data_IF_782357711718
#
_entry.id   IF_782357711718
#
_cell.length_a   1.000
_cell.length_b   1.000
_cell.length_c   1.000
_cell.angle_alpha   90.00
_cell.angle_beta   90.00
_cell.angle_gamma   90.00
#
_symmetry.space_group_name_H-M   'P 1'
#
loop_
_entity.id
_entity.type
_entity.pdbx_description
1 polymer ?
2 non-polymer ?
3 non-polymer ?
4 non-polymer ?
5 water ?
#
# COMPACT_ATOMS: atom_id res chain seq x y z
N UNK A 35 16.23 4.96 -11.14
CA UNK A 35 15.17 6.00 -11.31
C UNK A 35 14.04 5.52 -12.23
N UNK A 36 14.34 5.45 -13.53
CA UNK A 36 13.39 4.92 -14.51
C UNK A 36 13.13 3.42 -14.32
N UNK A 37 14.14 2.70 -13.86
CA UNK A 37 14.01 1.29 -13.49
C UNK A 37 12.89 1.01 -12.50
N UNK A 38 12.68 1.92 -11.55
CA UNK A 38 11.61 1.81 -10.56
C UNK A 38 10.23 1.87 -11.22
N UNK A 39 10.03 2.81 -12.14
CA UNK A 39 8.79 2.91 -12.89
C UNK A 39 8.56 1.63 -13.71
N UNK A 40 9.64 1.10 -14.27
CA UNK A 40 9.57 -0.15 -15.00
C UNK A 40 9.10 -1.30 -14.10
N UNK A 41 9.62 -1.33 -12.87
CA UNK A 41 9.25 -2.37 -11.91
C UNK A 41 7.75 -2.29 -11.56
N UNK A 42 7.23 -1.09 -11.36
CA UNK A 42 5.83 -0.89 -11.02
C UNK A 42 4.90 -1.27 -12.19
N UNK A 43 5.31 -0.93 -13.41
CA UNK A 43 4.60 -1.36 -14.62
C UNK A 43 4.57 -2.88 -14.78
N UNK A 44 5.68 -3.53 -14.44
CA UNK A 44 5.80 -4.99 -14.57
C UNK A 44 5.14 -5.75 -13.41
N UNK A 45 4.68 -5.02 -12.40
CA UNK A 45 3.89 -5.62 -11.34
C UNK A 45 2.48 -5.83 -11.90
N UNK A 46 2.21 -7.06 -12.34
CA UNK A 46 0.94 -7.39 -13.03
C UNK A 46 -0.26 -7.22 -12.13
N UNK A 47 -0.17 -7.73 -10.90
CA UNK A 47 -1.27 -7.60 -9.96
C UNK A 47 -1.66 -6.13 -9.83
N UNK A 48 -0.67 -5.27 -9.60
CA UNK A 48 -0.90 -3.84 -9.46
C UNK A 48 -1.51 -3.26 -10.74
N UNK A 49 -0.79 -3.39 -11.85
CA UNK A 49 -1.17 -2.67 -13.06
C UNK A 49 -2.42 -3.25 -13.73
N UNK A 50 -2.54 -4.57 -13.77
CA UNK A 50 -3.72 -5.20 -14.35
C UNK A 50 -4.98 -4.99 -13.54
N UNK A 51 -4.85 -4.86 -12.21
CA UNK A 51 -6.01 -4.52 -11.36
C UNK A 51 -6.61 -3.18 -11.76
N UNK A 52 -5.75 -2.17 -11.93
CA UNK A 52 -6.19 -0.84 -12.34
C UNK A 52 -6.77 -0.88 -13.75
N UNK A 53 -6.07 -1.58 -14.64
CA UNK A 53 -6.54 -1.75 -16.02
C UNK A 53 -7.93 -2.39 -16.06
N UNK A 54 -8.10 -3.50 -15.34
CA UNK A 54 -9.38 -4.20 -15.26
C UNK A 54 -10.48 -3.34 -14.67
N UNK A 55 -10.19 -2.62 -13.59
CA UNK A 55 -11.18 -1.72 -12.99
C UNK A 55 -11.70 -0.71 -14.02
N UNK A 56 -10.76 -0.02 -14.67
CA UNK A 56 -11.09 1.04 -15.62
C UNK A 56 -11.81 0.47 -16.86
N UNK A 57 -11.21 -0.53 -17.48
CA UNK A 57 -11.78 -1.13 -18.70
C UNK A 57 -13.10 -1.85 -18.46
N UNK A 58 -13.29 -2.45 -17.29
CA UNK A 58 -14.53 -3.19 -17.02
C UNK A 58 -15.65 -2.36 -16.43
N UNK A 59 -15.34 -1.11 -16.09
CA UNK A 59 -16.31 -0.15 -15.59
C UNK A 59 -16.24 1.20 -16.33
N UNK A 60 -16.33 1.18 -17.68
CA UNK A 60 -16.14 2.40 -18.46
C UNK A 60 -17.22 3.47 -18.20
N UNK A 61 -18.36 3.06 -17.64
CA UNK A 61 -19.43 3.99 -17.24
C UNK A 61 -18.94 5.01 -16.21
N UNK A 62 -17.94 4.64 -15.43
CA UNK A 62 -17.36 5.53 -14.44
C UNK A 62 -16.54 6.66 -15.09
N UNK A 63 -16.07 6.40 -16.31
CA UNK A 63 -15.15 7.31 -17.00
C UNK A 63 -15.74 8.03 -18.21
N UNK A 64 -16.79 7.44 -18.80
CA UNK A 64 -17.37 7.94 -20.04
C UNK A 64 -17.76 9.42 -19.90
N UNK A 65 -17.11 10.26 -20.71
CA UNK A 65 -17.39 11.71 -20.76
C UNK A 65 -17.13 12.44 -19.45
N UNK A 66 -16.23 11.89 -18.62
CA UNK A 66 -15.89 12.49 -17.32
C UNK A 66 -14.57 13.24 -17.37
N UNK A 67 -14.40 14.16 -16.42
CA UNK A 67 -13.11 14.79 -16.17
C UNK A 67 -12.40 14.01 -15.06
N UNK A 68 -11.21 13.50 -15.38
CA UNK A 68 -10.45 12.61 -14.50
C UNK A 68 -9.12 13.27 -14.08
N UNK A 69 -8.79 13.15 -12.80
CA UNK A 69 -7.50 13.58 -12.29
C UNK A 69 -6.69 12.36 -11.85
N UNK A 70 -5.48 12.23 -12.41
CA UNK A 70 -4.56 11.13 -12.07
C UNK A 70 -3.41 11.69 -11.22
N UNK A 71 -3.48 11.46 -9.91
CA UNK A 71 -2.53 12.00 -8.94
C UNK A 71 -1.26 11.15 -8.87
N UNK A 72 -0.12 11.75 -9.25
CA UNK A 72 1.14 11.01 -9.34
C UNK A 72 1.09 10.04 -10.51
N UNK A 73 0.98 10.60 -11.71
CA UNK A 73 0.67 9.80 -12.91
C UNK A 73 1.82 8.97 -13.48
N UNK A 74 3.05 9.21 -13.02
CA UNK A 74 4.21 8.48 -13.55
C UNK A 74 4.31 8.60 -15.06
N UNK A 75 4.45 7.46 -15.74
CA UNK A 75 4.51 7.38 -17.22
C UNK A 75 3.21 7.80 -17.92
N UNK A 76 2.12 7.87 -17.16
CA UNK A 76 0.80 8.26 -17.70
C UNK A 76 -0.12 7.10 -18.02
N UNK A 77 0.28 5.90 -17.63
CA UNK A 77 -0.45 4.69 -18.02
C UNK A 77 -1.92 4.69 -17.54
N UNK A 78 -2.17 5.13 -16.31
CA UNK A 78 -3.55 5.18 -15.79
C UNK A 78 -4.38 6.24 -16.52
N UNK A 79 -3.73 7.35 -16.89
CA UNK A 79 -4.38 8.40 -17.68
C UNK A 79 -4.79 7.88 -19.06
N UNK A 80 -3.94 7.07 -19.68
CA UNK A 80 -4.27 6.47 -20.97
C UNK A 80 -5.38 5.41 -20.85
N UNK A 81 -5.39 4.63 -19.75
CA UNK A 81 -6.51 3.70 -19.52
C UNK A 81 -7.83 4.49 -19.46
N UNK A 82 -7.81 5.57 -18.70
CA UNK A 82 -9.02 6.39 -18.50
C UNK A 82 -9.46 7.00 -19.84
N UNK A 83 -8.51 7.45 -20.65
CA UNK A 83 -8.82 8.01 -21.97
C UNK A 83 -9.46 6.95 -22.88
N UNK A 84 -8.91 5.76 -22.90
CA UNK A 84 -9.46 4.66 -23.62
C UNK A 84 -10.85 4.26 -23.18
N UNK A 85 -11.12 4.37 -21.90
CA UNK A 85 -12.46 4.03 -21.37
C UNK A 85 -13.49 5.13 -21.63
N UNK A 86 -13.05 6.21 -22.30
CA UNK A 86 -13.94 7.26 -22.79
C UNK A 86 -13.91 8.58 -22.03
N UNK A 87 -12.91 8.81 -21.19
CA UNK A 87 -12.81 10.09 -20.48
C UNK A 87 -12.84 11.28 -21.45
N UNK A 88 -13.59 12.32 -21.09
CA UNK A 88 -13.64 13.56 -21.85
C UNK A 88 -12.30 14.29 -21.73
N UNK A 89 -11.76 14.31 -20.50
CA UNK A 89 -10.51 15.01 -20.18
C UNK A 89 -9.80 14.28 -19.06
N UNK A 90 -8.50 14.06 -19.20
CA UNK A 90 -7.69 13.55 -18.10
C UNK A 90 -6.54 14.49 -17.76
N UNK A 91 -6.37 14.77 -16.48
CA UNK A 91 -5.25 15.57 -16.00
C UNK A 91 -4.29 14.69 -15.23
N UNK A 92 -3.06 14.55 -15.72
CA UNK A 92 -2.05 13.75 -15.05
C UNK A 92 -1.04 14.68 -14.41
N UNK A 93 -0.88 14.54 -13.10
CA UNK A 93 0.02 15.39 -12.33
C UNK A 93 1.11 14.54 -11.67
N UNK A 94 2.36 14.98 -11.77
CA UNK A 94 3.47 14.30 -11.11
C UNK A 94 4.56 15.32 -10.86
N UNK A 95 5.25 15.21 -9.73
CA UNK A 95 6.31 16.16 -9.40
C UNK A 95 7.68 15.77 -9.94
N UNK A 96 7.80 14.53 -10.40
CA UNK A 96 9.06 13.97 -10.86
C UNK A 96 9.31 14.19 -12.35
N UNK A 97 10.59 14.08 -12.74
CA UNK A 97 11.04 14.22 -14.13
C UNK A 97 10.41 13.21 -15.10
N UNK A 98 9.90 12.11 -14.55
CA UNK A 98 9.13 11.14 -15.34
C UNK A 98 8.00 11.81 -16.14
N UNK A 99 7.50 12.94 -15.63
CA UNK A 99 6.42 13.68 -16.28
C UNK A 99 6.79 14.05 -17.72
N UNK A 100 8.07 14.34 -17.98
CA UNK A 100 8.53 14.65 -19.34
C UNK A 100 8.47 13.44 -20.26
N UNK A 101 8.76 12.26 -19.73
CA UNK A 101 8.57 11.02 -20.49
C UNK A 101 7.08 10.81 -20.79
N UNK A 102 6.24 11.02 -19.79
CA UNK A 102 4.77 10.92 -19.95
C UNK A 102 4.26 11.79 -21.10
N UNK A 103 4.79 13.00 -21.20
CA UNK A 103 4.42 13.92 -22.28
C UNK A 103 4.69 13.28 -23.65
N UNK A 104 5.88 12.68 -23.79
CA UNK A 104 6.25 12.02 -25.02
C UNK A 104 5.40 10.76 -25.25
N UNK A 105 5.15 10.02 -24.17
CA UNK A 105 4.31 8.82 -24.25
C UNK A 105 2.90 9.17 -24.72
N UNK A 106 2.29 10.17 -24.09
CA UNK A 106 0.94 10.60 -24.46
C UNK A 106 0.88 10.97 -25.95
N UNK A 107 1.91 11.64 -26.46
CA UNK A 107 2.02 12.00 -27.88
C UNK A 107 2.18 10.80 -28.81
N UNK A 108 3.01 9.82 -28.41
CA UNK A 108 3.19 8.60 -29.18
C UNK A 108 1.87 7.85 -29.33
N UNK A 109 1.01 7.97 -28.33
CA UNK A 109 -0.29 7.29 -28.36
C UNK A 109 -1.45 8.15 -28.86
N UNK A 110 -1.12 9.35 -29.37
CA UNK A 110 -2.08 10.29 -29.98
C UNK A 110 -3.22 10.68 -29.03
N UNK A 111 -2.86 10.94 -27.78
CA UNK A 111 -3.88 11.21 -26.75
C UNK A 111 -3.77 12.61 -26.16
N UNK A 112 -2.94 13.44 -26.78
CA UNK A 112 -2.67 14.79 -26.27
C UNK A 112 -3.90 15.71 -26.27
N UNK A 113 -4.88 15.42 -27.13
CA UNK A 113 -6.13 16.18 -27.11
C UNK A 113 -7.10 15.78 -25.98
N UNK A 114 -6.81 14.65 -25.33
CA UNK A 114 -7.58 14.17 -24.18
C UNK A 114 -6.82 14.30 -22.85
N UNK A 115 -5.51 14.06 -22.90
CA UNK A 115 -4.69 14.03 -21.68
C UNK A 115 -3.75 15.22 -21.61
N UNK A 116 -3.87 16.00 -20.53
CA UNK A 116 -2.99 17.13 -20.27
C UNK A 116 -2.13 16.77 -19.07
N UNK A 117 -0.81 16.98 -19.19
CA UNK A 117 0.12 16.67 -18.12
C UNK A 117 0.70 17.93 -17.49
N UNK A 118 0.80 17.89 -16.16
CA UNK A 118 1.20 19.05 -15.38
C UNK A 118 2.23 18.60 -14.36
N UNK A 119 3.38 19.26 -14.39
CA UNK A 119 4.49 18.94 -13.51
C UNK A 119 4.44 19.76 -12.24
N UNK A 120 4.42 19.08 -11.10
CA UNK A 120 4.44 19.73 -9.78
C UNK A 120 3.66 18.95 -8.74
N UNK A 121 3.69 19.46 -7.50
CA UNK A 121 2.91 18.89 -6.41
C UNK A 121 1.44 19.30 -6.58
N UNK A 122 0.53 18.37 -6.29
CA UNK A 122 -0.91 18.64 -6.45
C UNK A 122 -1.39 19.85 -5.63
N UNK A 123 -0.69 20.14 -4.54
CA UNK A 123 -1.02 21.24 -3.65
C UNK A 123 -0.50 22.59 -4.15
N UNK A 124 0.30 22.57 -5.22
CA UNK A 124 0.89 23.79 -5.75
C UNK A 124 0.48 24.14 -7.19
N UNK A 125 0.18 23.12 -8.00
CA UNK A 125 -0.10 23.34 -9.42
C UNK A 125 -1.43 24.00 -9.69
N UNK A 126 -1.53 24.63 -10.86
CA UNK A 126 -2.79 25.19 -11.31
C UNK A 126 -3.39 24.26 -12.36
N UNK A 127 -4.59 23.77 -12.08
CA UNK A 127 -5.32 22.94 -13.04
C UNK A 127 -6.20 23.82 -13.94
N UNK A 128 -6.47 23.38 -15.18
CA UNK A 128 -7.31 24.16 -16.08
C UNK A 128 -8.82 23.95 -15.85
N UNK A 129 -9.18 23.31 -14.74
CA UNK A 129 -10.59 23.18 -14.34
C UNK A 129 -10.75 23.49 -12.86
N UNK A 130 -11.97 23.81 -12.42
CA UNK A 130 -12.24 24.04 -11.00
C UNK A 130 -12.42 22.74 -10.22
N UNK A 131 -13.10 21.78 -10.86
CA UNK A 131 -13.44 20.51 -10.22
C UNK A 131 -13.22 19.36 -11.21
N UNK A 132 -13.07 18.15 -10.68
CA UNK A 132 -13.01 16.94 -11.49
C UNK A 132 -14.07 15.95 -11.00
N UNK A 133 -14.45 15.01 -11.87
CA UNK A 133 -15.49 14.02 -11.58
C UNK A 133 -14.94 12.79 -10.87
N UNK A 134 -13.70 12.44 -11.22
CA UNK A 134 -13.07 11.20 -10.75
C UNK A 134 -11.61 11.44 -10.48
N UNK A 135 -11.13 10.91 -9.36
CA UNK A 135 -9.72 10.87 -9.04
C UNK A 135 -9.27 9.42 -9.03
N UNK A 136 -8.18 9.15 -9.73
CA UNK A 136 -7.52 7.85 -9.69
C UNK A 136 -6.07 8.10 -9.33
N UNK A 137 -5.48 7.14 -8.62
CA UNK A 137 -4.10 7.27 -8.20
C UNK A 137 -3.60 5.92 -7.74
N UNK A 138 -2.35 5.62 -8.05
CA UNK A 138 -1.65 4.52 -7.40
C UNK A 138 -0.70 5.14 -6.39
N UNK A 139 -1.14 5.21 -5.15
CA UNK A 139 -0.46 6.03 -4.13
C UNK A 139 0.17 5.18 -3.05
N UNK A 140 -0.16 3.89 -3.04
CA UNK A 140 0.14 2.99 -1.91
C UNK A 140 1.63 2.71 -1.64
N UNK A 141 2.00 2.78 -0.35
CA UNK A 141 3.36 2.44 0.08
C UNK A 141 3.44 1.06 0.74
N UNK A 142 4.65 0.66 1.15
CA UNK A 142 4.81 -0.53 1.98
C UNK A 142 3.96 -0.43 3.24
N UNK A 143 3.31 -1.53 3.62
CA UNK A 143 2.38 -1.57 4.77
C UNK A 143 1.31 -0.45 4.59
N UNK A 144 0.93 -0.26 3.32
CA UNK A 144 -0.01 0.77 2.87
C UNK A 144 0.51 2.20 3.00
N UNK A 145 0.99 2.57 4.19
CA UNK A 145 1.20 3.97 4.51
C UNK A 145 2.66 4.51 4.56
N UNK A 146 3.66 3.64 4.51
CA UNK A 146 5.03 4.14 4.49
C UNK A 146 5.32 4.77 3.16
N UNK A 147 5.70 6.04 3.23
CA UNK A 147 6.09 6.83 2.04
C UNK A 147 5.00 6.82 0.96
N UNK A 148 3.74 6.82 1.40
CA UNK A 148 2.61 6.79 0.49
C UNK A 148 2.27 8.21 0.02
N UNK A 149 1.52 8.31 -1.08
CA UNK A 149 1.02 9.60 -1.52
C UNK A 149 -0.43 9.86 -1.08
N UNK A 150 -0.94 9.10 -0.11
CA UNK A 150 -2.35 9.26 0.31
C UNK A 150 -2.67 10.71 0.72
N UNK A 151 -1.72 11.36 1.39
CA UNK A 151 -1.88 12.75 1.78
C UNK A 151 -2.22 13.64 0.57
N UNK A 152 -1.55 13.41 -0.55
CA UNK A 152 -1.75 14.20 -1.77
C UNK A 152 -3.10 13.87 -2.44
N UNK A 153 -3.47 12.58 -2.41
CA UNK A 153 -4.77 12.13 -2.90
C UNK A 153 -5.91 12.78 -2.12
N UNK A 154 -5.80 12.80 -0.80
CA UNK A 154 -6.83 13.40 0.05
C UNK A 154 -6.90 14.92 -0.13
N UNK A 155 -5.75 15.56 -0.31
CA UNK A 155 -5.72 16.98 -0.64
C UNK A 155 -6.49 17.23 -1.94
N UNK A 156 -6.18 16.45 -2.98
CA UNK A 156 -6.84 16.53 -4.28
C UNK A 156 -8.35 16.31 -4.15
N UNK A 157 -8.73 15.31 -3.35
CA UNK A 157 -10.13 15.02 -3.05
C UNK A 157 -10.82 16.23 -2.42
N UNK A 158 -10.19 16.84 -1.42
CA UNK A 158 -10.78 17.98 -0.71
C UNK A 158 -10.83 19.26 -1.54
N UNK A 159 -9.78 19.52 -2.32
CA UNK A 159 -9.78 20.73 -3.14
C UNK A 159 -10.57 20.59 -4.44
N UNK A 160 -10.40 19.46 -5.14
CA UNK A 160 -10.85 19.35 -6.53
C UNK A 160 -12.02 18.42 -6.88
N UNK A 161 -12.36 17.48 -6.00
CA UNK A 161 -13.43 16.53 -6.36
C UNK A 161 -14.82 17.18 -6.35
N UNK A 162 -15.51 17.11 -7.49
CA UNK A 162 -16.86 17.63 -7.62
C UNK A 162 -17.77 16.98 -6.60
N UNK A 163 -18.80 17.72 -6.17
CA UNK A 163 -19.81 17.17 -5.28
C UNK A 163 -20.37 15.90 -5.93
N UNK A 164 -20.38 14.79 -5.20
CA UNK A 164 -20.85 13.53 -5.77
C UNK A 164 -19.85 12.80 -6.68
N UNK A 165 -18.62 13.31 -6.76
CA UNK A 165 -17.55 12.62 -7.50
C UNK A 165 -17.05 11.38 -6.78
N UNK A 166 -16.06 10.71 -7.37
CA UNK A 166 -15.54 9.46 -6.82
C UNK A 166 -14.01 9.37 -6.87
N UNK A 167 -13.43 8.65 -5.91
CA UNK A 167 -11.98 8.44 -5.79
C UNK A 167 -11.69 6.95 -5.81
N UNK A 168 -10.72 6.53 -6.62
CA UNK A 168 -10.39 5.13 -6.75
C UNK A 168 -8.89 4.92 -6.65
N UNK A 169 -8.47 3.82 -5.99
CA UNK A 169 -9.32 2.82 -5.32
C UNK A 169 -10.00 3.43 -4.11
N UNK A 170 -11.24 3.02 -3.83
CA UNK A 170 -12.02 3.70 -2.81
C UNK A 170 -11.95 3.11 -1.39
N UNK A 171 -11.61 1.83 -1.27
CA UNK A 171 -11.54 1.14 0.02
C UNK A 171 -10.21 0.40 0.16
N UNK A 172 -9.54 0.58 1.31
CA UNK A 172 -8.27 -0.07 1.63
C UNK A 172 -8.36 -0.66 3.02
N UNK A 173 -7.71 -1.79 3.25
CA UNK A 173 -7.61 -2.36 4.60
C UNK A 173 -6.18 -2.72 4.89
N UNK A 174 -5.81 -2.71 6.16
CA UNK A 174 -4.51 -3.20 6.60
C UNK A 174 -4.76 -4.37 7.54
N UNK A 175 -3.97 -5.43 7.38
CA UNK A 175 -4.07 -6.62 8.23
C UNK A 175 -2.75 -7.05 8.83
N UNK A 176 -2.84 -7.71 9.99
CA UNK A 176 -1.69 -8.34 10.64
C UNK A 176 -1.84 -9.86 10.68
N UNK A 177 -0.74 -10.58 10.66
CA UNK A 177 -0.76 -12.05 10.73
C UNK A 177 0.50 -12.52 11.47
N UNK A 178 0.36 -13.54 12.33
CA UNK A 178 1.50 -14.05 13.09
C UNK A 178 2.33 -15.01 12.25
N UNK A 179 3.64 -15.01 12.51
CA UNK A 179 4.60 -15.78 11.74
C UNK A 179 5.42 -16.66 12.69
N UNK A 180 5.69 -17.90 12.27
CA UNK A 180 6.71 -18.74 12.94
C UNK A 180 7.82 -19.03 11.95
N UNK A 181 9.02 -18.55 12.25
CA UNK A 181 10.18 -18.87 11.41
C UNK A 181 11.42 -18.80 12.26
N UNK A 182 11.61 -19.85 13.05
CA UNK A 182 12.70 -19.99 13.99
C UNK A 182 14.07 -19.93 13.29
N UNK A 183 14.18 -20.52 12.11
CA UNK A 183 15.42 -20.46 11.33
C UNK A 183 15.78 -19.04 10.86
N UNK A 184 14.80 -18.33 10.30
CA UNK A 184 15.03 -16.93 9.91
C UNK A 184 15.31 -16.02 11.11
N UNK A 185 14.59 -16.23 12.20
CA UNK A 185 14.85 -15.46 13.42
C UNK A 185 16.30 -15.70 13.88
N UNK A 186 16.72 -16.96 13.92
CA UNK A 186 18.09 -17.28 14.28
C UNK A 186 19.12 -16.60 13.36
N UNK A 187 18.79 -16.51 12.06
CA UNK A 187 19.62 -15.83 11.07
C UNK A 187 19.78 -14.34 11.35
N UNK A 188 18.73 -13.71 11.88
CA UNK A 188 18.74 -12.26 12.13
C UNK A 188 19.21 -11.89 13.53
N UNK A 189 18.96 -12.77 14.50
CA UNK A 189 19.12 -12.41 15.92
C UNK A 189 20.26 -13.16 16.58
N UNK A 190 20.11 -14.47 16.74
CA UNK A 190 21.15 -15.30 17.35
C UNK A 190 22.48 -15.19 16.59
N UNK A 191 22.41 -14.91 15.29
CA UNK A 191 23.58 -14.64 14.45
C UNK A 191 24.60 -13.73 15.13
N UNK A 192 24.12 -12.69 15.82
CA UNK A 192 24.99 -11.67 16.41
C UNK A 192 25.81 -12.16 17.61
N UNK A 193 25.47 -13.32 18.16
CA UNK A 193 26.19 -13.81 19.33
C UNK A 193 27.60 -14.31 19.02
N UNK A 194 27.84 -14.74 17.79
CA UNK A 194 29.14 -15.26 17.37
C UNK A 194 29.37 -14.92 15.91
N UNK A 195 30.13 -13.85 15.67
CA UNK A 195 30.38 -13.37 14.33
C UNK A 195 31.88 -13.55 14.06
N UNK A 196 32.19 -14.61 13.32
CA UNK A 196 33.57 -15.03 13.04
C UNK A 196 34.41 -15.07 14.31
N UNK A 197 33.81 -15.60 15.38
CA UNK A 197 34.53 -15.78 16.64
C UNK A 197 34.38 -14.65 17.66
N UNK A 198 33.64 -13.61 17.30
CA UNK A 198 33.47 -12.45 18.19
C UNK A 198 32.03 -12.20 18.59
N UNK A 199 31.84 -11.69 19.82
CA UNK A 199 30.51 -11.33 20.31
C UNK A 199 30.07 -10.00 19.72
N UNK A 200 28.83 -9.96 19.24
CA UNK A 200 28.25 -8.74 18.68
C UNK A 200 26.81 -8.60 19.16
N UNK A 201 26.53 -9.15 20.34
CA UNK A 201 25.16 -9.20 20.90
C UNK A 201 24.40 -7.88 20.88
N UNK A 202 25.12 -6.78 21.10
CA UNK A 202 24.52 -5.46 21.16
C UNK A 202 23.82 -5.03 19.86
N UNK A 203 24.24 -5.63 18.73
CA UNK A 203 23.63 -5.35 17.42
C UNK A 203 22.18 -5.84 17.30
N UNK A 204 21.80 -6.82 18.13
CA UNK A 204 20.40 -7.27 18.19
C UNK A 204 19.43 -6.08 18.37
N UNK A 205 19.78 -5.18 19.30
CA UNK A 205 18.98 -3.98 19.59
C UNK A 205 18.89 -3.02 18.42
N UNK A 206 19.86 -3.10 17.51
CA UNK A 206 19.88 -2.22 16.35
C UNK A 206 19.02 -2.76 15.21
N UNK A 207 18.96 -4.09 15.06
CA UNK A 207 18.23 -4.68 13.93
C UNK A 207 16.74 -4.91 14.24
N UNK A 208 16.41 -5.17 15.50
CA UNK A 208 15.01 -5.41 15.88
C UNK A 208 14.04 -4.30 15.42
N UNK A 209 14.38 -3.00 15.66
CA UNK A 209 13.47 -1.93 15.28
C UNK A 209 13.30 -1.69 13.78
N UNK A 210 14.13 -2.32 12.95
CA UNK A 210 14.03 -2.15 11.50
C UNK A 210 13.01 -3.13 10.93
N UNK A 211 11.84 -2.62 10.53
CA UNK A 211 10.86 -3.44 9.82
C UNK A 211 11.46 -3.91 8.48
N UNK A 212 11.08 -5.11 8.05
CA UNK A 212 11.68 -5.75 6.88
C UNK A 212 10.62 -5.86 5.80
N UNK A 213 10.99 -5.57 4.54
CA UNK A 213 10.04 -5.73 3.45
C UNK A 213 10.49 -6.95 2.63
N UNK A 214 9.65 -7.99 2.64
CA UNK A 214 10.08 -9.28 2.12
C UNK A 214 8.87 -10.13 1.80
N UNK A 215 8.98 -10.97 0.78
CA UNK A 215 7.93 -11.92 0.47
C UNK A 215 8.06 -13.10 1.42
N UNK A 216 6.98 -13.42 2.12
CA UNK A 216 7.00 -14.51 3.07
C UNK A 216 6.47 -15.81 2.47
N UNK A 217 7.09 -16.91 2.88
CA UNK A 217 6.59 -18.26 2.62
C UNK A 217 5.26 -18.43 3.39
N UNK A 218 4.15 -18.64 2.67
CA UNK A 218 2.82 -18.69 3.30
C UNK A 218 2.68 -19.83 4.30
N UNK A 219 3.55 -20.84 4.22
CA UNK A 219 3.53 -21.95 5.17
C UNK A 219 4.00 -21.52 6.56
N UNK A 220 4.67 -20.37 6.64
CA UNK A 220 5.19 -19.90 7.93
C UNK A 220 4.15 -19.07 8.72
N UNK A 221 3.00 -18.80 8.08
CA UNK A 221 1.90 -18.09 8.76
C UNK A 221 1.21 -19.01 9.74
N UNK A 222 1.02 -18.53 10.97
CA UNK A 222 0.49 -19.37 12.04
C UNK A 222 -0.75 -18.81 12.71
N UNK A 223 -1.38 -17.82 12.08
CA UNK A 223 -2.67 -17.36 12.55
C UNK A 223 -3.53 -16.96 11.37
N UNK A 224 -4.84 -16.81 11.63
CA UNK A 224 -5.73 -16.13 10.71
C UNK A 224 -5.29 -14.66 10.67
N UNK A 225 -5.48 -13.97 9.53
CA UNK A 225 -5.19 -12.54 9.52
C UNK A 225 -6.21 -11.77 10.38
N UNK A 226 -5.80 -10.60 10.87
CA UNK A 226 -6.72 -9.72 11.58
C UNK A 226 -6.63 -8.31 10.98
N UNK A 227 -7.77 -7.77 10.55
CA UNK A 227 -7.84 -6.39 10.06
C UNK A 227 -7.57 -5.45 11.22
N UNK A 228 -6.72 -4.44 10.98
CA UNK A 228 -6.45 -3.42 11.98
C UNK A 228 -6.86 -2.02 11.52
N UNK A 229 -7.27 -1.90 10.26
CA UNK A 229 -7.58 -0.59 9.68
C UNK A 229 -8.40 -0.75 8.41
N UNK A 230 -9.41 0.12 8.29
CA UNK A 230 -10.28 0.18 7.13
C UNK A 230 -10.33 1.65 6.77
N UNK A 231 -10.10 1.95 5.50
CA UNK A 231 -10.07 3.32 4.99
C UNK A 231 -11.02 3.40 3.82
N UNK A 232 -11.96 4.34 3.83
CA UNK A 232 -12.69 4.71 2.62
C UNK A 232 -12.23 6.09 2.21
N UNK A 233 -11.63 6.16 1.03
CA UNK A 233 -10.99 7.39 0.55
C UNK A 233 -11.96 8.58 0.41
N UNK A 234 -13.25 8.28 0.27
CA UNK A 234 -14.26 9.33 0.21
C UNK A 234 -14.43 10.10 1.51
N UNK A 235 -14.24 9.41 2.64
CA UNK A 235 -14.52 10.02 3.95
C UNK A 235 -13.29 10.15 4.85
N UNK A 236 -12.20 9.48 4.49
CA UNK A 236 -10.98 9.52 5.30
C UNK A 236 -10.36 10.93 5.32
N UNK A 237 -9.87 11.36 6.49
CA UNK A 237 -9.09 12.58 6.60
C UNK A 237 -7.63 12.20 6.87
N UNK A 238 -6.74 13.19 6.76
CA UNK A 238 -5.31 12.96 7.00
C UNK A 238 -5.07 12.48 8.44
N UNK A 239 -5.81 13.03 9.39
CA UNK A 239 -5.65 12.63 10.79
C UNK A 239 -6.07 11.17 11.08
N UNK A 240 -6.88 10.58 10.20
CA UNK A 240 -7.29 9.17 10.35
C UNK A 240 -6.15 8.19 10.09
N UNK A 241 -5.09 8.67 9.44
CA UNK A 241 -3.94 7.82 9.09
C UNK A 241 -3.01 7.55 10.27
N UNK A 242 -3.20 8.29 11.36
CA UNK A 242 -2.54 7.96 12.62
C UNK A 242 -3.61 7.30 13.48
N UNK A 243 -3.41 6.02 13.79
CA UNK A 243 -4.49 5.25 14.39
C UNK A 243 -3.97 4.18 15.32
N UNK A 244 -4.87 3.65 16.15
CA UNK A 244 -4.56 2.56 17.08
C UNK A 244 -5.59 1.49 16.90
N UNK A 245 -5.20 0.23 17.11
CA UNK A 245 -6.16 -0.86 17.01
C UNK A 245 -5.80 -1.94 18.00
N UNK A 246 -6.78 -2.40 18.75
CA UNK A 246 -6.62 -3.65 19.48
C UNK A 246 -6.88 -4.76 18.48
N UNK A 247 -6.05 -5.79 18.49
CA UNK A 247 -6.25 -6.90 17.54
C UNK A 247 -6.24 -8.24 18.27
N UNK A 248 -6.80 -9.25 17.62
CA UNK A 248 -6.80 -10.61 18.12
C UNK A 248 -6.39 -11.56 16.99
N UNK A 249 -5.30 -12.30 17.21
CA UNK A 249 -4.83 -13.24 16.21
C UNK A 249 -5.29 -14.64 16.57
N UNK A 250 -6.11 -15.23 15.70
CA UNK A 250 -6.61 -16.58 15.93
C UNK A 250 -5.53 -17.56 15.48
N UNK A 251 -4.81 -18.08 16.46
CA UNK A 251 -3.68 -18.97 16.21
C UNK A 251 -4.13 -20.29 15.59
N UNK A 252 -3.46 -20.69 14.51
CA UNK A 252 -3.86 -21.88 13.76
C UNK A 252 -2.84 -23.02 13.85
N UNK A 253 -1.66 -22.73 14.41
CA UNK A 253 -0.62 -23.73 14.56
C UNK A 253 0.14 -23.56 15.87
N UNK A 254 0.24 -24.66 16.61
CA UNK A 254 1.07 -24.71 17.80
C UNK A 254 2.53 -24.58 17.36
N UNK A 255 3.16 -23.49 17.80
CA UNK A 255 4.49 -23.12 17.33
C UNK A 255 5.08 -21.97 18.12
N UNK A 256 6.31 -21.60 17.78
CA UNK A 256 7.01 -20.43 18.31
C UNK A 256 6.74 -19.25 17.40
N UNK A 257 6.09 -18.20 17.93
CA UNK A 257 5.81 -17.00 17.16
C UNK A 257 7.05 -16.13 17.19
N UNK A 258 7.58 -15.80 16.02
CA UNK A 258 8.87 -15.11 15.92
C UNK A 258 8.77 -13.72 15.30
N UNK A 259 7.63 -13.45 14.64
CA UNK A 259 7.40 -12.16 13.99
C UNK A 259 5.91 -11.93 13.76
N UNK A 260 5.58 -10.67 13.52
CA UNK A 260 4.26 -10.28 13.09
C UNK A 260 4.42 -9.64 11.71
N UNK A 261 3.60 -10.09 10.77
CA UNK A 261 3.63 -9.57 9.42
C UNK A 261 2.42 -8.68 9.13
N UNK A 262 2.63 -7.68 8.30
CA UNK A 262 1.55 -6.81 7.87
C UNK A 262 1.43 -6.73 6.37
N UNK A 263 0.21 -6.51 5.89
CA UNK A 263 -0.08 -6.30 4.46
C UNK A 263 -1.37 -5.52 4.31
N UNK A 264 -1.77 -5.27 3.06
CA UNK A 264 -2.94 -4.47 2.80
C UNK A 264 -3.72 -5.02 1.62
N UNK A 265 -5.01 -4.71 1.58
CA UNK A 265 -5.87 -5.10 0.46
C UNK A 265 -6.47 -3.83 -0.13
N UNK A 266 -6.71 -3.85 -1.44
CA UNK A 266 -7.15 -2.67 -2.19
C UNK A 266 -8.43 -3.06 -2.93
N UNK A 267 -9.47 -2.25 -2.78
CA UNK A 267 -10.77 -2.54 -3.38
C UNK A 267 -11.19 -1.41 -4.29
N UNK A 268 -11.79 -1.77 -5.43
CA UNK A 268 -12.46 -0.83 -6.32
C UNK A 268 -13.93 -1.24 -6.26
N UNK A 269 -14.76 -0.44 -5.60
CA UNK A 269 -16.12 -0.84 -5.27
C UNK A 269 -17.22 0.09 -5.77
N UNK A 270 -17.11 1.38 -5.41
CA UNK A 270 -18.22 2.33 -5.62
C UNK A 270 -18.71 2.34 -7.07
N UNK A 271 -20.01 2.10 -7.24
CA UNK A 271 -20.66 2.17 -8.55
C UNK A 271 -20.11 1.19 -9.60
N UNK A 272 -19.39 0.16 -9.14
CA UNK A 272 -18.82 -0.83 -10.06
C UNK A 272 -19.80 -1.93 -10.37
N UNK A 273 -19.94 -2.25 -11.66
CA UNK A 273 -20.56 -3.50 -12.08
C UNK A 273 -19.56 -4.65 -11.98
N UNK A 274 -18.30 -4.36 -12.24
CA UNK A 274 -17.23 -5.34 -12.05
C UNK A 274 -16.28 -4.86 -10.95
N UNK A 275 -16.52 -5.33 -9.72
CA UNK A 275 -15.63 -5.03 -8.60
C UNK A 275 -14.25 -5.64 -8.78
N UNK A 276 -13.23 -4.94 -8.31
CA UNK A 276 -11.88 -5.45 -8.43
C UNK A 276 -11.24 -5.36 -7.03
N UNK A 277 -10.55 -6.43 -6.67
CA UNK A 277 -9.82 -6.49 -5.42
C UNK A 277 -8.45 -7.05 -5.73
N UNK A 278 -7.45 -6.61 -4.97
CA UNK A 278 -6.20 -7.37 -4.84
C UNK A 278 -5.66 -7.29 -3.41
N UNK A 279 -4.94 -8.33 -3.03
CA UNK A 279 -4.33 -8.42 -1.73
C UNK A 279 -2.83 -8.44 -1.90
N UNK A 280 -2.11 -7.88 -0.93
CA UNK A 280 -0.65 -7.95 -0.95
C UNK A 280 -0.16 -8.91 0.14
N UNK A 281 -1.06 -9.75 0.65
CA UNK A 281 -0.69 -10.73 1.68
C UNK A 281 0.06 -11.93 1.13
N UNK A 282 0.63 -12.74 2.04
CA UNK A 282 1.48 -13.88 1.63
C UNK A 282 0.74 -15.04 0.97
N UNK A 283 -0.59 -15.14 1.14
CA UNK A 283 -1.39 -16.17 0.45
C UNK A 283 -1.72 -15.78 -0.99
N UNK A 284 -1.36 -14.56 -1.38
CA UNK A 284 -1.64 -14.09 -2.74
C UNK A 284 -0.35 -13.92 -3.54
N UNK A 285 -0.51 -13.94 -4.85
CA UNK A 285 0.57 -13.63 -5.80
C UNK A 285 1.36 -12.44 -5.30
N UNK A 286 2.68 -12.59 -5.31
CA UNK A 286 3.57 -11.54 -4.83
C UNK A 286 3.42 -10.28 -5.67
N UNK A 287 3.57 -9.13 -5.01
CA UNK A 287 3.57 -7.82 -5.67
C UNK A 287 4.86 -7.12 -5.26
N UNK A 288 5.13 -5.95 -5.84
CA UNK A 288 6.34 -5.19 -5.43
C UNK A 288 6.25 -4.68 -3.97
N UNK A 289 5.05 -4.63 -3.40
CA UNK A 289 4.90 -4.24 -1.98
C UNK A 289 5.29 -5.38 -1.04
N UNK A 290 5.40 -6.59 -1.57
CA UNK A 290 5.75 -7.77 -0.76
C UNK A 290 4.89 -7.81 0.52
N UNK A 291 5.51 -8.18 1.65
CA UNK A 291 4.88 -7.99 2.96
C UNK A 291 5.83 -7.24 3.89
N UNK A 292 5.30 -6.70 4.98
CA UNK A 292 6.14 -5.98 5.96
C UNK A 292 6.27 -6.84 7.24
N UNK A 293 7.48 -6.99 7.73
CA UNK A 293 7.75 -7.94 8.83
C UNK A 293 8.34 -7.20 10.03
N UNK A 294 7.74 -7.44 11.19
CA UNK A 294 8.17 -6.85 12.45
C UNK A 294 8.70 -7.99 13.31
N UNK A 295 10.01 -8.06 13.46
CA UNK A 295 10.61 -9.16 14.21
C UNK A 295 10.39 -8.98 15.69
N UNK A 296 10.10 -10.08 16.38
CA UNK A 296 9.98 -10.08 17.83
C UNK A 296 11.35 -10.33 18.45
N UNK A 297 11.73 -9.49 19.39
CA UNK A 297 12.97 -9.69 20.14
C UNK A 297 12.94 -11.00 20.94
N UNK A 298 11.80 -11.30 21.56
CA UNK A 298 11.67 -12.54 22.32
C UNK A 298 10.52 -13.39 21.76
N UNK A 299 10.84 -14.33 20.84
CA UNK A 299 9.83 -15.25 20.33
C UNK A 299 9.15 -15.99 21.49
N UNK A 300 7.89 -16.36 21.31
CA UNK A 300 7.14 -17.00 22.41
C UNK A 300 6.21 -18.04 21.84
N UNK A 301 5.97 -19.09 22.62
CA UNK A 301 5.19 -20.18 22.09
C UNK A 301 3.69 -19.86 22.13
N UNK A 302 2.99 -20.33 21.11
CA UNK A 302 1.55 -20.18 20.99
C UNK A 302 0.96 -21.54 20.66
N UNK A 303 -0.35 -21.69 20.90
CA UNK A 303 -1.06 -22.94 20.64
C UNK A 303 -2.23 -22.72 19.69
N UNK A 304 -2.45 -23.65 18.77
CA UNK A 304 -3.63 -23.61 17.89
C UNK A 304 -4.90 -23.42 18.71
N UNK A 305 -5.79 -22.56 18.23
CA UNK A 305 -7.02 -22.25 18.95
C UNK A 305 -6.90 -21.05 19.88
N UNK A 306 -5.68 -20.69 20.27
CA UNK A 306 -5.45 -19.52 21.12
C UNK A 306 -5.89 -18.22 20.44
N UNK A 307 -6.53 -17.34 21.21
CA UNK A 307 -6.84 -16.00 20.77
C UNK A 307 -5.77 -15.06 21.31
N UNK A 308 -4.79 -14.71 20.48
CA UNK A 308 -3.66 -13.89 20.91
C UNK A 308 -3.97 -12.40 20.74
N UNK A 309 -3.97 -11.67 21.85
CA UNK A 309 -4.34 -10.27 21.85
C UNK A 309 -3.13 -9.34 21.87
N UNK A 310 -3.22 -8.25 21.12
CA UNK A 310 -2.17 -7.25 21.12
C UNK A 310 -2.73 -5.90 20.76
N UNK A 311 -1.84 -4.92 20.69
CA UNK A 311 -2.24 -3.60 20.27
C UNK A 311 -1.20 -3.03 19.32
N UNK A 312 -1.68 -2.28 18.33
CA UNK A 312 -0.82 -1.67 17.34
C UNK A 312 -1.23 -0.21 17.17
N UNK A 313 -0.22 0.66 17.07
CA UNK A 313 -0.44 2.07 16.78
C UNK A 313 0.52 2.54 15.70
N UNK A 314 -0.01 3.33 14.77
CA UNK A 314 0.77 3.88 13.67
C UNK A 314 0.85 5.40 13.85
N UNK A 315 2.06 5.93 13.92
CA UNK A 315 2.31 7.36 14.12
C UNK A 315 3.12 7.96 12.98
N UNK A 316 2.88 9.24 12.68
CA UNK A 316 3.68 10.01 11.71
C UNK A 316 5.13 10.20 12.16
N UNK A 323 8.25 10.09 8.02
CA UNK A 323 8.45 8.66 8.24
C UNK A 323 7.52 8.12 9.33
N UNK A 324 6.83 7.03 9.02
CA UNK A 324 5.93 6.37 9.97
C UNK A 324 6.64 5.42 10.93
N UNK A 325 6.10 5.30 12.13
CA UNK A 325 6.54 4.28 13.07
C UNK A 325 5.33 3.45 13.48
N UNK A 326 5.60 2.20 13.86
CA UNK A 326 4.56 1.25 14.21
C UNK A 326 4.92 0.72 15.59
N UNK A 327 4.04 0.89 16.55
CA UNK A 327 4.27 0.42 17.92
C UNK A 327 3.42 -0.81 18.14
N UNK A 328 4.06 -1.91 18.54
CA UNK A 328 3.38 -3.18 18.78
C UNK A 328 3.49 -3.60 20.22
N UNK A 329 2.36 -3.94 20.83
CA UNK A 329 2.38 -4.63 22.12
C UNK A 329 1.82 -6.04 21.95
N UNK A 330 2.59 -7.01 22.43
CA UNK A 330 2.21 -8.41 22.30
C UNK A 330 2.99 -9.21 23.34
N UNK A 331 2.33 -10.19 23.97
CA UNK A 331 2.97 -11.01 25.02
C UNK A 331 3.70 -10.17 26.08
N UNK A 332 3.09 -9.04 26.45
CA UNK A 332 3.62 -8.14 27.50
C UNK A 332 4.96 -7.49 27.18
N UNK A 333 5.28 -7.39 25.89
CA UNK A 333 6.43 -6.61 25.41
C UNK A 333 5.94 -5.59 24.42
N UNK A 334 6.56 -4.41 24.44
CA UNK A 334 6.25 -3.36 23.48
C UNK A 334 7.51 -2.99 22.71
N UNK A 335 7.36 -2.82 21.40
CA UNK A 335 8.46 -2.39 20.56
C UNK A 335 7.94 -1.46 19.47
N UNK A 336 8.68 -0.39 19.20
CA UNK A 336 8.39 0.51 18.10
C UNK A 336 9.32 0.23 16.92
N UNK A 337 8.73 0.13 15.74
CA UNK A 337 9.46 -0.23 14.53
C UNK A 337 9.37 0.88 13.50
N UNK A 338 10.38 0.99 12.65
CA UNK A 338 10.32 1.91 11.51
C UNK A 338 10.75 1.26 10.23
N UNK A 339 10.43 1.89 9.09
CA UNK A 339 10.94 1.37 7.82
C UNK A 339 12.12 2.15 7.24
X LIG B 1 14.47 -10.70 8.52
X LIG B 1 19.40 -10.44 5.67
X LIG B 1 11.10 -13.17 7.81
X LIG B 1 10.29 -13.86 8.71
X LIG B 1 12.67 -12.69 9.57
X LIG B 1 20.70 -9.97 5.81
X LIG B 1 20.75 -8.54 6.42
X LIG B 1 19.63 -7.59 5.96
X LIG B 1 15.71 -9.74 6.29
X LIG B 1 18.24 -8.21 6.22
X LIG B 1 16.90 -10.44 5.61
X LIG B 1 10.55 -14.58 12.18
X LIG B 1 10.01 -14.60 11.05
X LIG B 1 14.60 -10.70 6.30
X LIG B 1 13.02 -11.95 7.30
X LIG B 1 11.94 -13.73 12.09
X LIG B 1 18.22 -9.71 5.83
X LIG B 1 14.05 -11.11 7.44
X LIG B 1 12.29 -12.57 8.23
X LIG B 1 10.67 -13.98 10.03
X LIG B 1 11.86 -13.37 10.45
X LIG C 1 7.87 -23.63 16.11
X LIG D 1 -1.23 -25.19 9.91
X LIG E 1 4.45 4.63 -14.09
X LIG F 1 -4.09 27.53 -8.14
X LIG G 1 -15.16 -3.73 2.25
X LIG H 1 3.97 13.08 -8.11
X LIG I 1 1.07 -17.41 -3.99
X LIG J 1 10.73 -5.84 -12.38
X LIG K 1 -18.88 20.84 -7.37
X LIG L 1 31.85 -16.18 21.66
X LIG M 1 -11.12 -0.48 -23.76
#
# INVERSE_FOLDING_TARGET
MGSSHHHHHHSSGLVPRGSDLQEDEDGVYFSSYGHYGIHEEMLKDKIRTESYRDFIYQNPHIFKDKVVLDVGCGTGILSMFAAKAGAKKVLGVDQSEILYQAMDIIRLNKLEDTITLIKGKIEEVHLPVEKVDVIISEWMGYFLLFESMLDSVLYAKNKYLAKGGSVYPDICTISLVAVSDVNKHADRIAFWDDVYGFKMSCMKKAVIPEAVVEVLDPKTLISEPCGIKHIDCHTTSISDLEFSSDFTLKITRTSMCTAIAGYFDIYFEKNCHNRVVFSTGPQSTKTHWKQTVFLLEKPFSVKAGEALKGKVTVHKNKKDPRSLTVTLTLNNSTQTYGLQ
TDU OAA CAB CAC CAD CAE CAF CAG CAH CAI CAJ CAK NAL NAM NAN NAO SAP CAQ CAR CAS CAT CAU
CL CL
UNX UNK
UNX UNK
UNX UNK
UNX UNK
UNX UNK
UNX UNK
UNX UNK
UNX UNK
UNX UNK
UNX UNK
#
